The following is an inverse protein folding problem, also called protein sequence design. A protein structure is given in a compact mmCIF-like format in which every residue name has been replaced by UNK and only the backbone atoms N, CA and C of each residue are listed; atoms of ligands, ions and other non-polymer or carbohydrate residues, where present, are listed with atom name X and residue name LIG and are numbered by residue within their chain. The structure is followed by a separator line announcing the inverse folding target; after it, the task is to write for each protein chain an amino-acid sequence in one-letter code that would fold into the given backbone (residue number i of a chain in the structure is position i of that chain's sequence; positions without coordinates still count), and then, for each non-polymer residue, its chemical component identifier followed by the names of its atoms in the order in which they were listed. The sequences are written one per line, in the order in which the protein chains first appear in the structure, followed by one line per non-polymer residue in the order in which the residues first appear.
data_IF_698986975790
#
_entry.id   IF_698986975790
#
_cell.length_a   1.000
_cell.length_b   1.000
_cell.length_c   1.000
_cell.angle_alpha   90.00
_cell.angle_beta   90.00
_cell.angle_gamma   90.00
#
_symmetry.space_group_name_H-M   'P 1'
#
loop_
_entity.id
_entity.type
_entity.pdbx_description
1 polymer ?
#
# COMPACT_ATOMS: atom_id res chain seq x y z
N UNK A 1 -24.55 -7.20 6.80
CA UNK A 1 -23.07 -7.16 6.53
C UNK A 1 -22.71 -5.45 6.60
N UNK A 2 -21.52 -5.47 6.30
CA UNK A 2 -21.26 -4.47 6.74
C UNK A 2 -19.64 -4.19 5.91
N UNK A 3 -19.39 -2.96 5.42
CA UNK A 3 -18.10 -2.88 4.94
C UNK A 3 -17.29 -2.26 5.48
N UNK A 4 -15.98 -2.60 5.24
CA UNK A 4 -14.73 -1.92 6.48
C UNK A 4 -14.03 -1.23 4.88
N UNK A 5 -13.93 0.20 4.66
CA UNK A 5 -12.44 0.91 3.94
C UNK A 5 -11.65 1.53 4.46
N UNK A 6 -10.30 1.52 3.65
CA UNK A 6 -9.30 2.31 4.37
C UNK A 6 -9.36 3.32 2.88
N UNK A 7 -9.14 4.81 3.32
CA UNK A 7 -8.90 5.60 2.22
C UNK A 7 -7.70 6.84 3.00
N UNK A 8 -7.33 7.69 1.61
CA UNK A 8 -6.52 8.70 2.37
C UNK A 8 -7.21 9.93 1.31
N UNK A 9 -7.32 11.14 2.04
CA UNK A 9 -7.42 12.10 1.09
C UNK A 9 -6.21 12.60 0.60
N UNK A 10 -5.28 12.35 0.61
CA UNK A 10 -4.15 12.75 -0.35
C UNK A 10 -3.41 13.98 1.07
N UNK A 11 -3.46 13.42 2.04
CA UNK A 11 -3.26 14.40 3.15
C UNK A 11 -2.21 13.01 4.30
N UNK A 12 -1.87 13.71 5.29
CA UNK A 12 -1.08 13.10 6.42
C UNK A 12 -1.80 11.72 7.21
N UNK A 13 -3.07 12.25 6.77
CA UNK A 13 -4.24 10.98 7.24
C UNK A 13 -5.00 9.82 6.70
N UNK A 14 -4.91 8.53 7.03
CA UNK A 14 -5.47 7.35 7.00
C UNK A 14 -6.26 7.02 7.34
N UNK A 15 -7.91 6.86 7.07
CA UNK A 15 -9.09 6.74 7.44
C UNK A 15 -9.24 5.27 7.42
N UNK A 16 -10.10 5.09 8.12
CA UNK A 16 -11.61 3.79 8.26
C UNK A 16 -12.78 4.16 7.76
N UNK A 17 -13.28 3.76 6.94
CA UNK A 17 -14.85 4.09 7.20
C UNK A 17 -15.34 2.22 7.43
N UNK A 18 -16.46 2.59 8.19
CA UNK A 18 -17.65 1.26 8.11
C UNK A 18 -18.45 2.14 7.35
N UNK A 19 -19.56 1.31 6.62
CA UNK A 19 -20.36 0.95 5.77
C UNK A 19 -21.21 0.20 6.06
N UNK A 20 -22.82 0.24 5.80
CA UNK A 20 -23.84 -0.63 5.96
C UNK A 20 -24.01 -1.39 4.31
N UNK A 21 -24.43 -2.59 4.14
CA UNK A 21 -24.37 -3.10 2.78
C UNK A 21 -25.24 -2.13 1.97
N UNK A 22 -25.83 -1.22 2.34
CA UNK A 22 -26.21 -0.39 1.24
C UNK A 22 -25.28 0.79 1.20
N UNK A 23 -23.89 0.79 1.31
CA UNK A 23 -23.02 1.83 1.63
C UNK A 23 -23.45 2.86 2.02
N UNK A 24 -24.27 2.67 3.37
CA UNK A 24 -24.35 3.82 3.78
C UNK A 24 -22.87 4.33 5.13
N UNK A 25 -22.79 5.43 5.14
CA UNK A 25 -21.76 5.92 5.93
C UNK A 25 -22.15 5.30 7.89
N UNK A 26 -21.77 4.61 8.14
CA UNK A 26 -21.78 4.19 10.13
C UNK A 26 -21.07 5.17 10.74
N UNK A 27 -19.52 5.08 10.33
CA UNK A 27 -18.37 5.76 10.62
C UNK A 27 -17.42 6.09 9.93
N UNK A 28 -16.86 6.82 10.06
CA UNK A 28 -15.26 7.46 9.63
C UNK A 28 -14.30 7.98 10.88
N UNK A 29 -13.50 7.35 10.75
CA UNK A 29 -12.30 7.61 12.16
C UNK A 29 -10.70 7.40 11.39
N UNK A 30 -10.14 8.08 11.77
CA UNK A 30 -8.57 8.58 11.48
C UNK A 30 -7.91 7.25 12.40
N UNK A 31 -7.30 6.31 11.39
CA UNK A 31 -6.80 5.04 11.80
C UNK A 31 -4.97 5.47 12.19
N UNK A 32 -4.30 6.73 11.14
CA UNK A 32 -3.23 6.83 11.33
C UNK A 32 -2.89 8.68 10.67
N UNK A 33 -2.43 8.81 11.42
CA UNK A 33 -1.73 10.07 11.26
C UNK A 33 -0.28 10.04 10.84
N UNK A 34 0.69 10.51 9.83
CA UNK A 34 2.37 10.41 9.55
C UNK A 34 2.53 12.06 9.54
N UNK A 35 4.01 12.29 9.39
CA UNK A 35 4.70 13.43 9.23
C UNK A 35 4.78 14.14 7.59
N UNK A 36 4.28 13.05 6.79
CA UNK A 36 4.40 12.82 5.45
C UNK A 36 3.06 12.78 4.95
N UNK A 37 2.93 12.98 3.22
CA UNK A 37 1.84 12.68 2.53
C UNK A 37 1.90 11.50 2.61
N UNK A 38 0.60 10.92 3.28
CA UNK A 38 0.07 9.35 2.85
C UNK A 38 -0.92 8.59 1.83
N UNK A 39 -0.02 7.82 0.98
CA UNK A 39 -1.14 7.87 -0.05
C UNK A 39 -1.35 6.16 0.10
N UNK A 40 -2.66 5.55 -1.24
CA UNK A 40 -2.72 3.99 -1.07
C UNK A 40 -2.61 3.46 -0.26
N UNK A 41 -3.36 3.38 0.52
CA UNK A 41 -4.01 2.58 1.92
C UNK A 41 -4.44 1.14 1.41
N UNK A 42 -4.18 0.01 2.22
CA UNK A 42 -4.28 -1.08 1.77
C UNK A 42 -4.77 -1.87 3.01
N UNK A 43 -6.11 -2.53 3.31
CA UNK A 43 -6.77 -3.21 4.54
C UNK A 43 -6.70 -4.48 4.51
N UNK A 44 -6.07 -5.12 4.91
CA UNK A 44 -6.13 -6.64 4.98
C UNK A 44 -6.56 -7.14 6.51
N UNK A 45 -7.56 -8.25 6.57
CA UNK A 45 -7.77 -8.94 7.23
C UNK A 45 -6.74 -10.37 7.68
N UNK A 46 -6.52 -10.27 8.80
CA UNK A 46 -5.34 -11.58 9.34
C UNK A 46 -6.51 -12.42 10.29
N UNK A 47 -5.72 -13.75 10.83
CA UNK A 47 -5.98 -14.66 11.71
C UNK A 47 -6.01 -13.50 13.37
N UNK A 48 -5.37 -12.63 13.12
CA UNK A 48 -5.11 -12.30 15.14
C UNK A 48 -5.40 -10.63 14.63
N UNK A 49 -6.46 -10.23 14.29
CA UNK A 49 -6.71 -8.21 13.72
C UNK A 49 -6.69 -8.07 12.47
N UNK A 50 -6.02 -7.06 12.01
CA UNK A 50 -5.78 -6.26 10.96
C UNK A 50 -4.71 -5.52 10.53
N UNK A 51 -4.27 -5.58 9.18
CA UNK A 51 -3.00 -4.87 8.93
C UNK A 51 -3.31 -3.56 7.62
N UNK A 52 -2.87 -3.00 8.14
CA UNK A 52 -2.59 -1.70 6.89
C UNK A 52 -1.40 -1.09 6.75
N UNK A 53 -1.06 -0.52 5.38
CA UNK A 53 -0.30 -0.33 4.60
C UNK A 53 -0.41 1.00 3.97
N UNK A 54 0.49 2.24 4.46
CA UNK A 54 0.34 3.40 3.52
C UNK A 54 1.88 3.35 2.82
N UNK A 55 1.36 3.83 1.47
CA UNK A 55 2.80 4.52 0.98
C UNK A 55 2.51 6.33 1.29
N UNK A 56 4.06 6.12 1.94
CA UNK A 56 4.88 7.66 2.30
C UNK A 56 5.63 8.22 1.58
N UNK A 57 5.27 9.57 1.36
CA UNK A 57 6.12 10.28 0.49
C UNK A 57 6.94 11.13 1.40
N UNK A 58 8.10 10.53 1.51
CA UNK A 58 8.93 11.89 2.20
C UNK A 58 9.59 13.71 1.05
N UNK A 59 8.16 14.53 1.55
CA UNK A 59 8.10 15.60 0.90
C UNK A 59 7.22 16.07 1.93
N UNK A 60 7.35 17.62 1.25
CA UNK A 60 6.26 18.36 2.38
C UNK A 60 4.88 18.27 1.84
N UNK A 61 4.03 17.88 2.77
CA UNK A 61 2.84 17.86 2.41
C UNK A 61 2.17 19.25 1.47
N UNK A 62 2.87 20.23 1.22
CA UNK A 62 2.80 21.56 0.80
C UNK A 62 3.48 21.26 -0.68
N UNK A 63 4.06 20.02 -0.85
CA UNK A 63 4.09 20.50 -2.54
C UNK A 63 3.77 19.13 -2.96
N UNK A 64 2.58 19.01 -3.67
CA UNK A 64 1.69 18.00 -4.22
C UNK A 64 2.04 17.65 -5.40
N UNK A 65 3.29 17.97 -5.75
CA UNK A 65 4.39 17.32 -7.34
C UNK A 65 5.62 17.14 -6.31
N UNK A 66 5.93 15.77 -6.23
CA UNK A 66 7.01 15.05 -6.16
C UNK A 66 6.59 14.78 -7.62
N UNK A 67 7.38 15.50 -8.02
CA UNK A 67 8.08 15.40 -9.40
C UNK A 67 9.24 14.20 -9.04
N UNK A 68 8.71 13.27 -9.76
CA UNK A 68 8.53 11.89 -9.10
C UNK A 68 10.71 11.40 -8.85
N UNK A 69 11.60 12.31 -9.29
CA UNK A 69 12.70 12.41 -9.17
C UNK A 69 13.67 12.26 -8.01
N UNK A 70 12.79 13.06 -6.81
CA UNK A 70 13.43 13.19 -5.94
C UNK A 70 12.60 13.05 -4.23
N UNK A 71 11.57 12.06 -4.41
CA UNK A 71 10.74 11.37 -3.19
C UNK A 71 11.39 9.93 -2.89
N UNK A 72 11.69 9.86 -1.41
CA UNK A 72 11.62 8.90 -1.08
C UNK A 72 10.12 8.37 -0.91
N UNK A 73 9.87 6.60 -1.09
CA UNK A 73 8.41 6.54 -0.94
C UNK A 73 9.34 5.17 -0.21
N UNK A 74 8.00 5.49 1.15
CA UNK A 74 8.53 3.84 1.87
C UNK A 74 6.63 3.41 2.16
N UNK A 75 6.78 2.33 2.06
CA UNK A 75 5.65 1.56 2.43
C UNK A 75 5.43 1.00 3.63
N UNK A 76 5.11 1.50 4.52
CA UNK A 76 4.63 1.21 5.78
C UNK A 76 3.70 0.12 6.60
N UNK A 77 4.04 -0.26 7.11
CA UNK A 77 2.88 -1.56 8.08
C UNK A 77 2.31 -1.04 9.06
N UNK A 78 1.13 -1.40 9.49
CA UNK A 78 0.66 -1.19 10.79
C UNK A 78 -0.47 -2.23 10.81
N UNK A 79 -0.59 -2.86 12.46
CA UNK A 79 -1.40 -3.62 13.12
C UNK A 79 -2.50 -2.58 13.89
N UNK A 80 -3.97 -3.58 13.97
CA UNK A 80 -4.32 -3.54 14.82
C UNK A 80 -5.50 -4.54 15.14
N UNK A 81 -6.06 -4.60 16.25
CA UNK A 81 -6.71 -5.74 16.91
C UNK A 81 -8.19 -5.30 16.52
N UNK A 82 -9.04 -4.19 16.67
CA UNK A 82 -9.76 -3.85 16.52
C UNK A 82 -10.29 -2.46 15.76
N UNK A 83 -9.78 -1.82 14.72
CA UNK A 83 -9.61 -1.25 13.68
C UNK A 83 -9.84 -0.07 14.21
N UNK A 84 -9.21 0.70 15.22
CA UNK A 84 -9.39 1.94 16.00
C UNK A 84 -7.60 2.42 16.28
N UNK A 85 -6.92 1.24 17.01
CA UNK A 85 -6.00 0.78 17.64
C UNK A 85 -4.74 0.59 16.67
N UNK A 86 -4.11 1.47 16.30
CA UNK A 86 -3.60 0.95 14.89
C UNK A 86 -2.03 1.66 15.85
N UNK A 87 -0.84 0.19 15.67
CA UNK A 87 0.62 0.38 16.03
C UNK A 87 1.34 0.13 15.01
N UNK A 88 2.53 0.84 14.59
CA UNK A 88 3.25 0.80 13.51
C UNK A 88 4.02 -0.49 13.86
N UNK A 89 4.40 -1.49 13.06
CA UNK A 89 5.68 -2.63 12.67
C UNK A 89 6.84 -2.52 12.05
N UNK A 90 6.77 -2.06 10.76
CA UNK A 90 7.84 -1.96 10.27
C UNK A 90 7.77 -1.31 8.60
N UNK A 91 8.59 -1.00 8.27
CA UNK A 91 8.91 -0.62 6.73
C UNK A 91 8.90 -1.97 5.65
N UNK A 92 8.05 -2.41 4.86
CA UNK A 92 7.69 -3.13 3.96
C UNK A 92 8.65 -2.93 2.91
N UNK A 93 9.21 -1.73 2.42
CA UNK A 93 10.19 -1.21 1.46
C UNK A 93 10.61 0.08 1.82
N UNK A 94 11.42 1.09 1.16
CA UNK A 94 11.59 2.29 0.87
C UNK A 94 12.61 2.20 -0.04
N UNK A 95 12.60 3.30 -0.91
CA UNK A 95 13.19 3.65 -2.33
C UNK A 95 13.16 5.15 -2.62
N UNK A 96 14.40 5.13 -3.62
CA UNK A 96 14.08 7.01 -4.05
C UNK A 96 13.17 6.65 -5.49
N UNK A 97 12.18 6.32 -5.58
CA UNK A 97 11.18 5.98 -6.84
C UNK A 97 10.35 5.55 -6.56
N UNK A 98 8.90 5.67 -7.37
CA UNK A 98 7.64 5.27 -7.43
C UNK A 98 7.31 4.08 -6.83
N UNK A 99 6.23 3.75 -6.15
CA UNK A 99 6.11 3.04 -5.62
C UNK A 99 4.53 2.94 -5.32
N UNK A 100 3.55 2.70 -6.18
CA UNK A 100 1.81 2.61 -6.38
C UNK A 100 1.53 1.43 -6.46
N UNK A 101 -0.07 1.81 -5.93
CA UNK A 101 -0.91 0.89 -6.79
C UNK A 101 -0.84 -0.65 -5.89
N UNK A 102 -0.24 -0.37 -4.86
CA UNK A 102 -0.16 -2.01 -4.36
C UNK A 102 -1.52 -2.72 -3.47
N UNK A 103 -1.10 -3.52 -3.60
CA UNK A 103 -2.20 -4.59 -2.89
C UNK A 103 -1.55 -6.07 -2.19
N UNK A 104 -2.18 -5.94 -1.18
CA UNK A 104 -1.55 -7.09 0.17
C UNK A 104 -2.27 -8.29 -0.17
N UNK A 105 -1.78 -9.43 0.47
CA UNK A 105 -2.79 -10.53 0.32
C UNK A 105 -2.11 -11.58 1.61
N UNK A 106 -3.10 -12.36 2.17
CA UNK A 106 -2.65 -13.17 3.52
C UNK A 106 -3.38 -14.72 3.01
N UNK A 107 -2.21 -15.51 2.35
CA UNK A 107 -2.67 -16.94 2.16
C UNK A 107 -1.74 -17.75 3.04
N UNK A 108 -2.69 -19.04 3.65
CA UNK A 108 -1.96 -19.94 4.52
C UNK A 108 -0.81 -19.70 5.30
N UNK A 109 -0.56 -18.64 5.95
CA UNK A 109 -0.17 -18.22 6.80
C UNK A 109 1.23 -17.08 6.53
N UNK A 110 1.35 -16.63 5.21
CA UNK A 110 2.23 -15.88 4.20
C UNK A 110 1.35 -14.95 3.53
N UNK A 111 2.30 -13.21 3.99
CA UNK A 111 1.68 -12.23 3.35
C UNK A 111 2.62 -12.30 2.22
N UNK A 112 1.83 -11.69 1.01
CA UNK A 112 2.39 -11.04 -0.20
C UNK A 112 1.99 -9.76 -0.49
N UNK A 113 3.08 -8.83 -0.84
CA UNK A 113 2.51 -7.54 -1.43
C UNK A 113 3.10 -7.78 -2.73
N UNK A 114 2.05 -7.21 -3.47
CA UNK A 114 2.31 -6.52 -4.91
C UNK A 114 2.20 -5.33 -5.13
N UNK A 115 2.95 -4.83 -6.13
CA UNK A 115 2.86 -3.46 -6.20
C UNK A 115 3.77 -2.94 -7.41
N UNK A 116 3.52 -1.84 -7.93
CA UNK A 116 4.20 -1.36 -9.33
C UNK A 116 5.40 -0.68 -8.71
N UNK A 117 6.20 -0.87 -9.33
CA UNK A 117 7.59 -0.33 -9.39
C UNK A 117 8.36 0.25 -10.70
N UNK A 118 8.37 1.89 -10.57
CA UNK A 118 8.50 2.38 -11.24
C UNK A 118 10.09 3.14 -11.45
N UNK A 119 10.79 3.17 -12.38
CA UNK A 119 12.46 3.37 -12.67
C UNK A 119 12.09 4.31 -14.14
N UNK A 120 12.09 5.77 -13.32
CA UNK A 120 12.10 6.59 -13.96
C UNK A 120 12.99 7.05 -15.21
N UNK A 121 14.42 6.73 -15.01
CA UNK A 121 15.80 6.54 -15.28
C UNK A 121 15.80 5.76 -15.93
N UNK A 122 14.95 4.07 -16.12
CA UNK A 122 15.83 3.11 -16.76
C UNK A 122 14.98 2.33 -17.42
N UNK A 123 13.48 2.57 -17.46
CA UNK A 123 12.38 2.05 -18.18
C UNK A 123 11.07 1.76 -17.62
N UNK A 124 10.31 1.15 -18.23
CA UNK A 124 8.93 0.75 -18.02
C UNK A 124 8.96 0.35 -16.46
N UNK A 125 7.50 0.94 -15.44
CA UNK A 125 7.27 0.09 -14.75
C UNK A 125 7.05 -1.46 -14.63
N UNK A 126 7.38 -2.06 -13.29
CA UNK A 126 7.54 -3.76 -13.67
C UNK A 126 6.22 -3.78 -12.27
N UNK A 127 5.46 -5.08 -12.02
CA UNK A 127 4.90 -5.50 -11.45
C UNK A 127 5.87 -6.48 -10.54
N UNK A 128 5.75 -6.27 -9.21
CA UNK A 128 6.77 -6.85 -8.38
C UNK A 128 5.79 -7.85 -7.02
N UNK A 129 7.11 -8.74 -6.38
CA UNK A 129 6.08 -9.18 -5.29
C UNK A 129 6.98 -9.71 -3.87
N UNK A 130 6.34 -9.26 -3.04
CA UNK A 130 7.73 -9.06 -1.74
C UNK A 130 6.74 -10.50 -0.85
N UNK A 131 6.91 -11.32 -0.28
CA UNK A 131 6.82 -12.49 0.73
C UNK A 131 7.18 -12.02 1.77
N UNK A 132 6.43 -12.16 3.13
CA UNK A 132 6.37 -12.40 4.70
C UNK A 132 5.84 -13.65 5.24
N UNK A 133 6.51 -14.57 5.80
CA UNK A 133 6.27 -15.66 6.67
C UNK A 133 5.94 -15.10 8.33
N UNK A 134 6.23 -13.96 8.56
CA UNK A 134 6.32 -13.92 9.89
C UNK A 134 5.29 -12.52 10.44
N UNK A 135 4.46 -12.70 9.54
CA UNK A 135 3.05 -11.50 9.63
C UNK A 135 3.45 -10.32 9.43
N UNK A 136 4.42 -9.87 8.24
CA UNK A 136 4.97 -8.73 7.95
C UNK A 136 5.90 -8.12 8.86
N UNK A 137 7.10 -8.78 10.25
CA UNK A 137 8.10 -8.25 10.52
C UNK A 137 8.96 -8.25 9.32
N UNK A 138 9.25 -8.82 8.57
CA UNK A 138 10.18 -9.32 8.06
C UNK A 138 9.80 -9.64 6.48
N UNK A 139 10.01 -9.22 5.20
CA UNK A 139 9.93 -9.19 3.91
C UNK A 139 11.13 -9.53 2.95
N UNK A 140 10.94 -10.22 1.56
CA UNK A 140 11.82 -10.46 1.07
C UNK A 140 12.29 -9.46 0.22
N UNK A 141 13.33 -10.04 -0.44
CA UNK A 141 13.75 -8.57 -1.82
C UNK A 141 12.65 -9.23 -3.08
N UNK A 142 12.92 -7.63 -3.67
CA UNK A 142 11.49 -7.49 -4.70
C UNK A 142 11.71 -8.86 -5.36
N UNK A 143 10.45 -9.18 -5.90
CA UNK A 143 10.85 -10.36 -7.25
C UNK A 143 9.88 -9.90 -8.41
N UNK A 144 10.22 -9.45 -9.34
CA UNK A 144 9.81 -9.09 -10.73
C UNK A 144 8.81 -10.63 -11.13
N UNK A 145 7.24 -10.22 -11.54
CA UNK A 145 6.60 -10.89 -11.77
C UNK A 145 6.41 -10.70 -13.19
N UNK A 146 6.25 -9.42 -13.84
CA UNK A 146 6.08 -9.26 -15.01
C UNK A 146 6.83 -7.82 -15.64
N UNK A 147 8.27 -8.24 -16.17
CA UNK A 147 9.03 -7.40 -16.78
C UNK A 147 8.29 -6.42 -17.90
N UNK A 148 7.83 -5.43 -17.86
CA UNK A 148 7.95 -4.51 -19.14
C UNK A 148 8.69 -4.87 -20.07
N UNK A 149 8.43 -5.16 -21.16
CA UNK A 149 9.32 -5.74 -22.13
C UNK A 149 8.94 -4.54 -23.17
N UNK A 150 8.24 -3.46 -22.75
CA UNK A 150 7.74 -2.78 -23.90
C UNK A 150 9.17 -1.88 -24.54
N UNK A 151 9.28 -2.13 -25.67
CA UNK A 151 10.37 -1.46 -26.41
C UNK A 151 9.68 -0.06 -26.91
N UNK A 152 9.90 1.16 -26.09
CA UNK A 152 9.56 2.23 -26.59
C UNK A 152 8.39 3.29 -26.38
N UNK A 153 7.35 2.44 -25.70
CA UNK A 153 6.05 3.35 -25.22
C UNK A 153 6.27 2.83 -23.86
N UNK A 154 6.07 3.94 -23.21
CA UNK A 154 5.59 4.07 -21.44
C UNK A 154 4.29 3.76 -21.98
N UNK A 155 3.89 2.12 -21.64
CA UNK A 155 2.77 1.56 -21.42
C UNK A 155 2.48 1.56 -19.47
N UNK A 156 2.44 2.18 -19.24
CA UNK A 156 1.93 2.37 -17.32
C UNK A 156 0.97 0.79 -17.13
N UNK A 157 1.96 0.30 -16.59
CA UNK A 157 0.53 -0.92 -15.73
C UNK A 157 0.55 -0.48 -14.36
N UNK A 158 -1.18 0.67 -15.06
CA UNK A 158 -1.55 1.07 -14.12
C UNK A 158 -2.79 0.19 -13.33
N UNK A 159 -2.81 0.54 -11.88
CA UNK A 159 -4.01 -0.59 -11.23
C UNK A 159 -3.73 -2.23 -11.01
N UNK A 160 -2.96 -2.58 -9.91
CA UNK A 160 -2.93 -3.73 -9.78
C UNK A 160 -4.33 -4.11 -8.73
N UNK A 161 -5.13 -5.33 -9.33
CA UNK A 161 -6.10 -5.73 -8.28
C UNK A 161 -5.75 -7.63 -8.72
N UNK A 162 -5.47 -7.76 -7.14
CA UNK A 162 -5.49 -9.44 -6.84
C UNK A 162 -6.37 -10.47 -6.56
N UNK A 163 -7.12 -11.42 -7.11
CA UNK A 163 -8.32 -12.09 -7.39
C UNK A 163 -7.53 -13.42 -6.94
N UNK A 164 -7.50 -13.75 -5.25
CA UNK A 164 -7.82 -15.08 -5.16
C UNK A 164 -8.79 -16.59 -6.02
N UNK A 165 -8.78 -17.30 -6.49
CA UNK A 165 -9.55 -17.77 -6.88
C UNK A 165 -9.33 -19.27 -5.42
N UNK A 166 -10.79 -19.54 -4.96
CA UNK A 166 -10.82 -20.70 -3.99
C UNK A 166 -10.94 -21.99 -4.56
#
# INVERSE_FOLDING_TARGET
DSYTVAYSNHSNETHILKLTSDAELMDDQVAVTTDTLAIDPILVQINDGYLLTNTEIDGTINDPSPDGDNGIYTVRLYHSDDLVNWEYMTDIISRKQNLEDGDIRYLDGTLYYFFEMEDYDKGPSKICVMESADYGMTWSEPKTLLPNEADNEREDCGWLEIICEQ
#
